data_IF_585579130719
#
_entry.id   IF_585579130719
#
_cell.length_a   1.000
_cell.length_b   1.000
_cell.length_c   1.000
_cell.angle_alpha   90.00
_cell.angle_beta   90.00
_cell.angle_gamma   90.00
#
_symmetry.space_group_name_H-M   'P 1'
#
loop_
_entity.id
_entity.type
_entity.pdbx_description
1 polymer ?
#
# COMPACT_ATOMS: atom_id res chain seq x y z
N UNK A 1 32.15 25.93 -6.39
CA UNK A 1 31.20 25.06 -6.71
C UNK A 1 30.70 24.05 -6.02
N UNK A 2 29.68 24.05 -5.25
CA UNK A 2 28.76 22.90 -4.18
C UNK A 2 28.09 21.92 -5.48
N UNK A 3 29.22 20.85 -5.22
CA UNK A 3 28.68 19.48 -6.01
C UNK A 3 26.63 19.27 -5.83
N UNK A 4 25.97 19.50 -6.17
CA UNK A 4 24.71 19.25 -6.29
C UNK A 4 24.88 17.68 -5.48
N UNK A 5 24.16 17.59 -4.44
CA UNK A 5 24.37 15.80 -3.97
C UNK A 5 23.71 15.17 -5.34
N UNK A 6 24.48 14.52 -5.53
CA UNK A 6 23.59 12.99 -6.29
C UNK A 6 22.39 12.62 -5.56
N UNK A 7 21.68 12.52 -6.34
CA UNK A 7 20.06 11.86 -5.59
C UNK A 7 20.46 10.35 -5.60
N UNK A 8 20.03 9.77 -4.85
CA UNK A 8 20.72 8.25 -4.94
C UNK A 8 19.51 7.47 -6.32
N UNK A 9 20.16 6.21 -6.92
CA UNK A 9 19.22 5.72 -7.87
C UNK A 9 18.61 5.01 -7.11
N UNK A 10 17.16 4.01 -7.42
CA UNK A 10 15.91 3.87 -7.11
C UNK A 10 16.92 2.29 -6.50
N UNK A 11 17.44 1.69 -7.44
CA UNK A 11 18.45 0.38 -6.93
C UNK A 11 19.50 0.69 -6.09
N UNK A 12 20.40 2.03 -5.38
CA UNK A 12 20.88 1.64 -4.47
C UNK A 12 19.37 2.04 -3.31
N UNK A 13 18.69 2.91 -3.23
CA UNK A 13 17.54 2.83 -2.22
C UNK A 13 16.77 1.50 -1.76
N UNK A 14 16.61 0.50 -3.25
CA UNK A 14 16.56 -0.76 -2.61
C UNK A 14 17.29 -1.65 -2.14
N UNK A 15 18.77 -1.42 -2.42
CA UNK A 15 19.86 -2.21 -1.54
C UNK A 15 19.88 -1.77 -0.07
N UNK A 16 19.63 -0.37 -0.14
CA UNK A 16 19.76 0.02 1.37
C UNK A 16 18.72 -0.53 2.03
N UNK A 17 17.20 -0.47 1.89
CA UNK A 17 16.17 -0.89 1.99
C UNK A 17 16.22 -2.24 2.74
N UNK A 18 17.26 -3.17 1.43
CA UNK A 18 16.77 -4.42 2.20
C UNK A 18 18.14 -5.10 2.95
N UNK A 19 18.83 -4.22 3.14
CA UNK A 19 20.25 -4.40 4.30
C UNK A 19 19.79 -3.70 5.86
N UNK A 20 19.46 -2.53 5.48
CA UNK A 20 18.16 -1.95 6.74
C UNK A 20 17.36 -3.02 7.19
N UNK A 21 16.72 -4.33 6.48
CA UNK A 21 15.74 -5.19 6.53
C UNK A 21 15.72 -6.48 7.29
N UNK A 22 17.55 -6.84 7.20
CA UNK A 22 18.18 -7.77 7.91
C UNK A 22 18.43 -7.60 8.87
N UNK A 23 18.15 -8.96 9.62
CA UNK A 23 18.38 -9.36 11.06
C UNK A 23 17.16 -8.90 11.48
N UNK A 24 15.86 -9.73 11.54
CA UNK A 24 14.62 -10.07 12.07
C UNK A 24 14.83 -11.27 12.82
N UNK A 25 14.59 -10.75 14.33
CA UNK A 25 14.79 -11.65 15.77
C UNK A 25 14.48 -11.16 16.94
N UNK A 26 15.50 -11.51 17.43
CA UNK A 26 16.26 -11.11 18.86
C UNK A 26 15.94 -9.88 19.35
N UNK A 27 15.75 -9.28 20.35
CA UNK A 27 15.76 -7.50 20.37
C UNK A 27 17.02 -7.08 20.10
N UNK A 28 18.22 -7.20 20.31
CA UNK A 28 19.69 -6.78 19.83
C UNK A 28 19.63 -6.39 18.21
N UNK A 29 19.14 -7.48 17.71
CA UNK A 29 18.97 -7.49 16.22
C UNK A 29 17.95 -6.08 15.52
N UNK A 30 16.87 -6.54 16.66
CA UNK A 30 15.87 -5.17 16.26
C UNK A 30 16.27 -3.89 16.61
N UNK A 31 16.66 -3.59 16.98
CA UNK A 31 17.93 -2.46 17.49
C UNK A 31 18.63 -2.09 17.40
N UNK A 32 19.35 -2.51 16.02
CA UNK A 32 20.83 -2.59 14.94
C UNK A 32 19.26 -2.16 13.70
N UNK A 33 18.32 -3.00 13.79
CA UNK A 33 16.98 -2.05 12.48
C UNK A 33 16.86 -0.96 12.07
N UNK A 34 16.58 -0.69 13.98
CA UNK A 34 15.89 0.90 14.45
C UNK A 34 17.09 2.23 13.60
N UNK A 35 18.03 1.41 14.35
CA UNK A 35 19.41 2.36 13.62
C UNK A 35 19.53 2.23 12.02
N UNK A 36 19.61 1.13 11.50
CA UNK A 36 19.64 1.15 10.16
C UNK A 36 18.60 2.43 8.93
N UNK A 37 17.40 1.71 9.61
CA UNK A 37 15.96 2.72 9.50
C UNK A 37 16.02 4.24 9.63
N UNK A 38 16.68 4.84 10.40
CA UNK A 38 16.64 5.92 11.49
C UNK A 38 18.03 6.63 10.09
N UNK A 39 18.92 5.94 9.86
CA UNK A 39 20.06 6.20 8.90
C UNK A 39 19.84 6.49 7.34
N UNK A 40 18.61 5.35 7.09
CA UNK A 40 18.01 5.67 5.59
C UNK A 40 17.33 6.77 4.98
N UNK A 41 16.21 6.95 6.79
CA UNK A 41 15.26 7.77 6.82
C UNK A 41 15.61 9.41 6.48
N UNK A 42 17.22 9.27 7.31
CA UNK A 42 17.31 10.76 7.34
C UNK A 42 18.48 11.26 6.46
N UNK A 43 19.07 10.41 5.86
CA UNK A 43 19.49 10.51 4.29
C UNK A 43 18.41 10.66 3.05
N UNK A 44 17.22 10.42 3.21
CA UNK A 44 15.86 10.11 2.10
C UNK A 44 14.93 10.06 2.90
N UNK A 45 14.73 11.31 3.17
CA UNK A 45 13.64 11.34 3.97
C UNK A 45 11.98 11.39 3.28
N UNK A 46 12.10 11.33 1.66
CA UNK A 46 10.98 10.81 1.11
C UNK A 46 10.84 9.86 0.28
N UNK A 47 11.92 8.81 0.78
CA UNK A 47 11.26 6.90 0.86
C UNK A 47 10.20 6.44 1.38
N UNK A 48 9.06 6.88 1.17
CA UNK A 48 7.98 5.88 1.84
C UNK A 48 8.17 4.78 2.31
N UNK A 49 8.67 3.71 1.55
CA UNK A 49 8.95 2.49 2.59
C UNK A 49 9.35 2.74 3.62
N UNK A 50 10.62 3.17 3.77
CA UNK A 50 11.41 3.18 4.84
C UNK A 50 10.87 4.06 5.84
N UNK A 51 10.30 4.99 5.57
CA UNK A 51 9.25 6.21 6.57
C UNK A 51 8.34 5.12 7.24
N UNK A 52 7.81 4.12 6.38
CA UNK A 52 6.55 2.81 7.06
C UNK A 52 7.24 2.04 7.63
N UNK A 53 7.94 0.94 7.08
CA UNK A 53 8.88 0.21 7.78
C UNK A 53 9.49 1.22 9.22
N UNK A 54 10.23 1.80 9.27
CA UNK A 54 10.91 2.80 10.64
C UNK A 54 9.36 2.40 11.53
N UNK A 55 8.61 3.38 11.35
CA UNK A 55 7.48 3.46 11.61
C UNK A 55 6.14 2.45 12.82
N UNK A 56 6.45 1.04 12.05
CA UNK A 56 5.89 -0.28 12.16
C UNK A 56 7.02 -1.06 13.38
N UNK A 57 8.50 -0.56 12.87
CA UNK A 57 9.45 -1.20 13.82
C UNK A 57 9.31 -0.81 15.51
N UNK A 58 9.72 0.57 15.03
CA UNK A 58 9.42 1.22 16.06
C UNK A 58 8.00 0.71 17.46
N UNK A 59 7.38 0.49 16.78
CA UNK A 59 6.13 0.06 17.56
C UNK A 59 6.22 -0.89 18.31
N UNK A 60 7.45 -1.67 17.28
CA UNK A 60 7.48 -3.76 18.16
C UNK A 60 9.10 -3.56 18.73
N UNK A 61 9.28 -2.30 19.09
CA UNK A 61 10.96 -2.44 19.45
C UNK A 61 10.50 -1.29 20.82
N UNK A 62 10.64 -2.09 22.25
CA UNK A 62 11.33 -1.30 23.35
C UNK A 62 12.75 -0.75 23.78
N UNK A 63 12.90 0.55 23.31
CA UNK A 63 14.36 0.95 22.67
C UNK A 63 14.78 1.59 24.16
N UNK A 64 16.06 0.80 24.34
CA UNK A 64 16.48 1.14 26.04
C UNK A 64 16.25 2.72 26.47
N UNK A 65 16.07 3.25 27.31
CA UNK A 65 16.30 4.36 27.84
C UNK A 65 15.73 5.17 27.13
N UNK A 66 14.47 5.18 26.18
CA UNK A 66 13.85 5.74 25.18
C UNK A 66 12.20 5.93 26.09
N UNK A 67 11.87 6.82 26.53
CA UNK A 67 10.33 7.55 26.99
C UNK A 67 9.09 7.05 26.21
N UNK A 68 8.33 6.19 26.30
CA UNK A 68 7.37 5.92 24.93
C UNK A 68 6.99 6.97 24.52
N UNK A 69 6.45 7.94 25.00
CA UNK A 69 6.05 9.04 24.47
C UNK A 69 6.59 9.65 23.10
N UNK A 70 7.93 9.72 23.59
CA UNK A 70 9.20 10.24 22.77
C UNK A 70 8.96 9.29 21.33
N UNK A 71 9.06 8.03 21.78
CA UNK A 71 8.90 7.09 20.26
C UNK A 71 7.31 7.34 19.38
N UNK A 72 6.45 7.36 20.48
CA UNK A 72 5.38 7.77 20.24
C UNK A 72 4.79 9.09 19.26
N UNK A 73 5.38 9.64 19.68
CA UNK A 73 6.00 11.52 18.37
C UNK A 73 6.45 11.24 17.25
N UNK A 74 7.80 10.16 17.33
CA UNK A 74 8.98 9.74 16.73
C UNK A 74 7.72 9.38 15.05
N UNK A 75 6.74 8.23 15.96
CA UNK A 75 6.29 7.01 14.82
C UNK A 75 5.24 7.80 14.40
N UNK A 76 4.40 8.81 14.86
CA UNK A 76 3.13 10.03 14.44
C UNK A 76 3.74 10.60 13.28
N UNK A 77 4.99 11.27 13.78
CA UNK A 77 5.85 12.29 12.62
C UNK A 77 6.30 11.25 11.34
N UNK A 78 6.83 9.82 11.15
CA UNK A 78 7.00 9.31 10.01
C UNK A 78 5.90 8.98 9.56
N UNK A 79 4.41 8.30 10.21
CA UNK A 79 3.72 7.90 9.57
C UNK A 79 2.56 9.35 9.12
N UNK A 80 2.78 10.50 9.21
CA UNK A 80 2.29 11.89 9.29
C UNK A 80 2.88 11.96 7.37
N UNK A 81 4.58 11.68 7.61
CA UNK A 81 5.34 12.15 6.33
C UNK A 81 5.19 11.23 5.29
N UNK A 82 5.05 10.15 6.00
CA UNK A 82 4.80 9.32 4.62
C UNK A 82 3.59 9.53 3.88
N UNK A 83 2.38 9.60 4.74
CA UNK A 83 1.30 10.26 4.20
C UNK A 83 1.37 11.10 2.93
N UNK A 84 2.31 12.29 3.30
CA UNK A 84 2.32 13.13 2.71
C UNK A 84 3.42 13.06 1.52
N UNK A 85 3.80 12.23 1.53
CA UNK A 85 5.00 12.16 0.62
C UNK A 85 4.79 10.84 -0.37
N UNK A 86 3.69 9.91 -0.11
CA UNK A 86 3.14 9.19 -0.81
C UNK A 86 1.67 9.66 -1.77
N UNK A 87 1.58 11.21 -1.46
CA UNK A 87 0.60 11.60 -1.91
C UNK A 87 -1.09 11.14 -1.47
N UNK A 88 -1.19 10.63 -0.66
CA UNK A 88 -2.17 10.25 0.70
C UNK A 88 -2.31 8.54 0.03
N UNK A 89 -1.42 8.05 -0.38
CA UNK A 89 -1.55 6.57 -0.94
C UNK A 89 -2.28 5.32 0.42
N UNK A 90 -3.39 4.66 -0.20
CA UNK A 90 -3.90 3.96 0.88
C UNK A 90 -3.33 3.40 2.09
N UNK A 91 -2.39 2.92 1.70
CA UNK A 91 -1.47 2.00 2.69
C UNK A 91 -1.16 3.09 3.88
N UNK A 92 -0.27 4.46 3.42
CA UNK A 92 0.33 5.21 4.23
C UNK A 92 -0.79 5.59 5.53
N UNK A 93 -1.68 5.87 4.86
CA UNK A 93 -3.32 6.40 5.47
C UNK A 93 -3.82 5.51 6.75
N UNK A 94 -3.95 4.35 5.86
CA UNK A 94 -4.40 3.25 6.57
C UNK A 94 -3.76 2.97 7.59
N UNK A 95 -2.30 3.09 7.37
CA UNK A 95 -1.50 2.45 9.01
C UNK A 95 -1.23 4.10 10.07
N UNK A 96 -1.18 5.27 9.63
CA UNK A 96 -1.67 6.36 10.25
C UNK A 96 -2.64 6.02 11.12
N UNK A 97 -3.98 6.13 10.62
CA UNK A 97 -5.32 5.41 11.05
C UNK A 97 -4.98 4.20 11.92
N UNK A 98 -4.48 3.28 12.21
CA UNK A 98 -4.21 1.97 12.77
C UNK A 98 -3.05 2.60 14.22
N UNK A 99 -2.26 3.55 13.88
CA UNK A 99 -1.50 4.27 15.07
C UNK A 99 -2.66 4.78 15.86
N UNK A 100 -3.02 6.08 15.40
CA UNK A 100 -3.79 6.85 16.08
C UNK A 100 -5.08 6.16 16.75
N UNK A 101 -5.52 5.40 15.88
CA UNK A 101 -6.42 4.14 16.74
C UNK A 101 -5.93 3.48 18.15
N UNK A 102 -5.27 2.54 17.95
CA UNK A 102 -4.84 1.74 18.43
C UNK A 102 -3.58 2.08 19.70
N UNK A 103 -2.68 2.94 19.25
CA UNK A 103 -1.67 3.47 19.82
C UNK A 103 -1.80 4.68 20.67
N UNK A 104 -2.28 6.23 19.92
CA UNK A 104 -3.08 6.89 20.37
C UNK A 104 -4.30 7.28 21.17
N UNK A 105 -5.27 6.31 21.23
CA UNK A 105 -6.46 5.86 21.74
C UNK A 105 -7.44 6.95 20.65
N UNK A 106 -7.28 7.32 19.58
CA UNK A 106 -8.13 8.46 18.80
C UNK A 106 -8.63 8.51 17.66
N UNK A 107 -9.72 7.12 17.77
CA UNK A 107 -10.37 6.94 17.11
C UNK A 107 -11.44 7.70 16.26
N UNK A 108 -11.56 8.76 16.75
CA UNK A 108 -12.23 10.15 15.87
C UNK A 108 -11.44 10.31 15.28
N UNK A 109 -10.09 10.66 14.89
CA UNK A 109 -8.89 11.54 13.99
C UNK A 109 -8.29 10.38 13.11
N UNK A 110 -8.84 8.79 13.76
CA UNK A 110 -8.34 7.50 12.62
C UNK A 110 -9.62 7.24 11.66
N UNK A 111 -10.72 7.20 12.39
CA UNK A 111 -12.06 6.67 11.54
C UNK A 111 -11.95 7.63 9.86
N UNK A 112 -11.79 8.74 9.85
CA UNK A 112 -11.63 9.80 8.52
C UNK A 112 -10.69 8.83 7.59
N UNK A 113 -9.59 9.06 8.37
CA UNK A 113 -8.08 8.11 7.64
C UNK A 113 -8.76 6.76 7.06
N UNK A 114 -9.24 5.87 7.75
CA UNK A 114 -9.79 4.27 7.51
C UNK A 114 -10.82 4.52 5.95
N UNK A 115 -11.49 5.63 5.92
CA UNK A 115 -12.59 5.52 5.53
C UNK A 115 -11.97 6.36 3.65
N UNK A 116 -10.57 7.06 3.83
CA UNK A 116 -10.27 7.68 2.53
C UNK A 116 -9.39 6.80 2.60
N UNK A 117 -8.65 5.84 2.88
CA UNK A 117 -7.32 4.47 2.83
C UNK A 117 -8.39 3.46 1.86
N UNK A 118 -9.41 2.88 2.51
CA UNK A 118 -10.69 2.33 1.95
C UNK A 118 -10.75 2.86 0.66
N UNK A 119 -11.46 3.87 0.34
CA UNK A 119 -11.44 5.10 -1.15
C UNK A 119 -10.64 4.56 -1.87
N UNK A 120 -9.54 4.71 -1.66
CA UNK A 120 -7.68 4.97 -2.34
C UNK A 120 -7.56 3.47 -2.56
N UNK A 121 -7.99 2.76 -1.60
CA UNK A 121 -7.60 1.13 -2.33
C UNK A 121 -8.81 0.90 -3.36
N UNK A 122 -10.09 1.16 -3.31
CA UNK A 122 -11.04 0.51 -4.00
C UNK A 122 -10.66 1.03 -5.56
N UNK A 123 -10.08 2.39 -5.55
CA UNK A 123 -9.58 3.05 -6.96
C UNK A 123 -8.83 2.20 -7.78
N UNK A 124 -7.80 1.93 -6.83
CA UNK A 124 -6.44 1.00 -6.92
C UNK A 124 -7.16 -0.25 -7.82
N UNK A 125 -8.01 -1.22 -7.30
CA UNK A 125 -8.44 -1.71 -6.83
C UNK A 125 -9.78 -1.90 -8.68
N UNK A 126 -10.34 -1.04 -8.64
CA UNK A 126 -11.17 -1.03 -9.81
C UNK A 126 -10.27 -1.20 -11.35
N UNK A 127 -9.33 -0.55 -11.09
CA UNK A 127 -7.88 -0.18 -12.34
C UNK A 127 -7.92 -1.80 -12.57
N UNK A 128 -7.18 -2.50 -11.22
CA UNK A 128 -6.80 -3.96 -11.59
C UNK A 128 -7.63 -4.61 -11.98
N UNK A 129 -8.78 -4.54 -11.82
CA UNK A 129 -10.15 -5.71 -12.45
C UNK A 129 -10.38 -5.10 -13.73
N UNK A 130 -10.67 -4.00 -13.58
CA UNK A 130 -11.06 -3.69 -15.28
C UNK A 130 -9.33 -4.07 -16.32
N UNK A 131 -8.34 -4.28 -15.41
CA UNK A 131 -7.36 -4.36 -16.64
C UNK A 131 -7.29 -6.09 -16.70
N UNK A 132 -7.38 -7.04 -15.67
CA UNK A 132 -7.93 -8.24 -15.78
C UNK A 132 -9.03 -9.08 -15.96
N UNK A 133 -10.15 -8.10 -16.57
CA UNK A 133 -11.21 -8.44 -17.11
C UNK A 133 -10.69 -8.12 -18.44
N UNK A 134 -9.91 -6.92 -18.86
CA UNK A 134 -9.72 -6.75 -20.65
C UNK A 134 -8.66 -7.96 -20.66
N UNK A 135 -7.77 -8.48 -20.00
CA UNK A 135 -6.83 -9.55 -19.96
C UNK A 135 -7.62 -10.88 -20.90
N UNK A 136 -8.06 -11.15 -19.91
CA UNK A 136 -9.03 -12.14 -20.05
C UNK A 136 -9.72 -12.89 -21.18
N UNK A 137 -10.51 -11.75 -21.06
CA UNK A 137 -11.38 -11.39 -22.42
C UNK A 137 -10.42 -11.43 -23.73
N UNK A 138 -9.22 -11.06 -23.75
CA UNK A 138 -8.33 -11.05 -24.89
C UNK A 138 -7.74 -12.29 -24.96
N UNK A 139 -7.35 -13.19 -24.10
CA UNK A 139 -7.07 -14.31 -24.36
C UNK A 139 -7.72 -15.35 -24.66
N UNK A 140 -9.09 -15.31 -24.39
CA UNK A 140 -10.19 -15.42 -24.84
C UNK A 140 -9.74 -17.23 -24.93
N UNK A 141 -9.39 -17.85 -23.75
CA UNK A 141 -9.57 -19.18 -23.65
C UNK A 141 -10.90 -19.29 -23.22
N UNK A 142 -11.35 -20.81 -22.95
CA UNK A 142 -12.32 -21.51 -21.82
C UNK A 142 -12.25 -21.01 -20.80
N UNK A 143 -11.33 -21.27 -20.01
CA UNK A 143 -10.86 -20.85 -18.82
C UNK A 143 -10.89 -19.50 -18.23
N UNK A 144 -9.92 -18.58 -19.62
CA UNK A 144 -10.11 -16.84 -18.89
C UNK A 144 -11.41 -16.25 -19.11
N UNK A 145 -11.92 -16.63 -20.03
CA UNK A 145 -13.41 -16.40 -20.39
C UNK A 145 -14.54 -16.76 -18.52
N UNK A 146 -14.14 -18.00 -18.59
CA UNK A 146 -15.29 -18.53 -17.19
C UNK A 146 -15.00 -17.42 -15.97
N UNK A 147 -13.46 -17.04 -15.19
CA UNK A 147 -12.87 -16.15 -14.84
C UNK A 147 -13.08 -14.81 -14.94
N UNK A 148 -13.13 -14.46 -16.00
CA UNK A 148 -13.59 -12.63 -16.19
C UNK A 148 -15.67 -12.80 -16.04
N UNK A 149 -16.18 -13.78 -15.91
CA UNK A 149 -17.49 -13.77 -15.86
C UNK A 149 -17.47 -13.87 -14.42
N UNK A 150 -16.87 -14.81 -13.52
CA UNK A 150 -17.06 -14.46 -12.11
C UNK A 150 -16.67 -13.53 -11.67
N UNK A 151 -15.40 -12.95 -12.07
CA UNK A 151 -14.95 -11.46 -11.89
C UNK A 151 -15.81 -10.34 -12.07
N UNK A 152 -16.48 -10.65 -13.10
CA UNK A 152 -18.27 -10.03 -13.62
C UNK A 152 -18.73 -9.52 -12.55
N UNK A 153 -19.26 -10.92 -12.13
CA UNK A 153 -20.13 -10.94 -11.07
C UNK A 153 -19.79 -10.24 -9.72
N UNK A 154 -18.78 -9.86 -9.26
CA UNK A 154 -18.47 -9.88 -7.92
C UNK A 154 -17.90 -7.96 -7.81
N UNK A 155 -17.38 -7.37 -9.68
CA UNK A 155 -16.94 -6.21 -9.62
C UNK A 155 -18.16 -5.43 -10.08
N UNK A 156 -19.35 -5.92 -10.33
CA UNK A 156 -20.69 -4.83 -10.86
C UNK A 156 -21.66 -4.60 -9.21
N UNK A 157 -20.82 -5.74 -8.23
CA UNK A 157 -21.13 -5.56 -6.82
C UNK A 157 -20.92 -4.53 -5.95
N UNK A 158 -19.60 -4.57 -6.83
CA UNK A 158 -18.36 -3.83 -5.23
C UNK A 158 -18.21 -2.35 -6.40
N UNK A 159 -18.74 -2.16 -7.99
CA UNK A 159 -18.40 -1.04 -8.50
C UNK A 159 -19.58 -1.00 -9.38
N UNK A 160 -21.02 -0.85 -8.49
CA UNK A 160 -21.96 -0.65 -9.36
C UNK A 160 -22.25 0.71 -10.33
N UNK A 161 -21.40 1.84 -9.51
CA UNK A 161 -21.42 2.81 -10.71
C UNK A 161 -20.35 3.28 -11.65
N UNK A 162 -19.54 2.06 -11.54
CA UNK A 162 -17.96 2.14 -12.79
C UNK A 162 -18.62 2.11 -14.06
N UNK A 163 -18.91 3.24 -14.90
CA UNK A 163 -18.31 2.87 -16.48
C UNK A 163 -17.61 2.24 -16.90
N UNK A 164 -16.32 2.13 -16.09
CA UNK A 164 -15.32 1.29 -16.46
C UNK A 164 -15.22 -0.26 -16.54
N UNK A 165 -15.62 -0.62 -15.28
CA UNK A 165 -15.84 -1.98 -14.99
C UNK A 165 -17.49 -2.41 -16.02
N UNK A 166 -18.63 -1.79 -16.03
CA UNK A 166 -19.34 -1.81 -16.90
C UNK A 166 -19.01 -2.15 -18.39
N UNK A 167 -17.98 -1.42 -18.81
CA UNK A 167 -17.64 -1.57 -20.15
C UNK A 167 -17.29 -2.88 -20.06
N UNK A 168 -16.51 -3.47 -19.55
CA UNK A 168 -15.40 -4.66 -19.59
C UNK A 168 -16.10 -5.80 -19.47
N UNK A 169 -17.40 -5.83 -18.78
CA UNK A 169 -18.16 -6.79 -18.01
C UNK A 169 -18.53 -6.79 -19.11
N UNK A 170 -19.08 -6.00 -20.23
CA UNK A 170 -20.40 -6.16 -21.05
C UNK A 170 -19.79 -6.81 -22.54
N UNK A 171 -18.37 -6.44 -22.15
CA UNK A 171 -17.15 -6.88 -23.29
C UNK A 171 -17.12 -8.76 -23.36
N UNK A 172 -16.81 -8.95 -21.61
CA UNK A 172 -16.97 -9.94 -21.28
C UNK A 172 -18.11 -11.31 -21.33
N UNK A 173 -18.89 -10.63 -21.27
CA UNK A 173 -20.54 -11.20 -21.34
C UNK A 173 -20.69 -11.22 -23.24
N UNK A 174 -20.27 -10.20 -23.76
CA UNK A 174 -20.56 -10.36 -25.16
C UNK A 174 -19.51 -11.84 -25.93
N UNK A 175 -18.45 -11.64 -25.16
CA UNK A 175 -17.12 -12.80 -25.90
C UNK A 175 -17.83 -14.39 -25.44
N UNK A 176 -18.07 -13.95 -24.18
CA UNK A 176 -18.48 -15.31 -23.62
C UNK A 176 -19.75 -15.92 -24.58
N UNK A 177 -20.93 -15.40 -24.96
CA UNK A 177 -22.01 -15.46 -25.85
C UNK A 177 -21.38 -15.84 -27.03
N UNK A 178 -20.96 -15.12 -27.97
CA UNK A 178 -19.90 -15.67 -29.07
C UNK A 178 -19.42 -17.06 -28.97
N UNK A 179 -18.80 -17.29 -28.16
CA UNK A 179 -17.75 -18.33 -27.65
C UNK A 179 -18.83 -19.66 -26.81
N UNK A 180 -19.88 -19.05 -26.83
CA UNK A 180 -21.41 -20.74 -26.69
C UNK A 180 -20.81 -20.83 -25.02
N UNK A 181 -19.97 -20.27 -24.35
CA UNK A 181 -20.09 -20.16 -23.03
C UNK A 181 -21.04 -19.91 -21.79
N UNK A 182 -21.92 -18.69 -22.97
CA UNK A 182 -23.38 -17.99 -22.00
C UNK A 182 -24.40 -18.24 -23.33
N UNK A 183 -25.34 -18.15 -22.97
CA UNK A 183 -26.96 -17.84 -23.52
C UNK A 183 -26.69 -16.03 -23.50
N UNK A 184 -27.02 -16.33 -24.85
CA UNK A 184 -28.15 -14.74 -24.90
C UNK A 184 -28.78 -14.20 -24.17
#
# INVERSE_FOLDING_TARGET
>A
MTKTPLHPTVEELLEKLREAREGRGVEPLRLEQVRRYRELVAENPTFTPALLELGRLLQLTDEPGVETEKAFVEIQRLLEQAVEVSGRAAAPVVELGYFLDTIRNSSEKATPLYEEGARKALETLEDAWAGLLRAWVHERTKESLKKALELSELAEKVFPDSGRIQGVVHDARNTAIHDGLLKP
#
